data_IF_476681248733
#
_entry.id   IF_476681248733
#
_cell.length_a   1.000
_cell.length_b   1.000
_cell.length_c   1.000
_cell.angle_alpha   90.00
_cell.angle_beta   90.00
_cell.angle_gamma   90.00
#
_symmetry.space_group_name_H-M   'P 1'
#
loop_
_entity.id
_entity.type
_entity.pdbx_description
1 polymer ?
#
# COMPACT_ATOMS: atom_id res chain seq x y z
N UNK A 1 -24.64 21.74 24.71
CA UNK A 1 -24.43 22.91 23.93
C UNK A 1 -26.11 22.95 23.34
N UNK A 2 -26.64 24.09 23.53
CA UNK A 2 -27.76 23.91 22.75
C UNK A 2 -27.61 24.91 21.94
N UNK A 3 -28.39 24.68 20.32
CA UNK A 3 -28.26 25.59 19.43
C UNK A 3 -29.47 27.08 20.07
N UNK A 4 -29.50 28.08 19.20
CA UNK A 4 -30.16 29.10 19.81
C UNK A 4 -31.98 29.15 19.41
N UNK A 5 -32.13 27.82 18.88
CA UNK A 5 -33.37 27.80 18.51
C UNK A 5 -34.26 26.25 19.45
N UNK A 6 -33.55 25.64 21.00
CA UNK A 6 -34.19 25.14 21.35
C UNK A 6 -33.90 23.87 21.06
N UNK A 7 -33.59 23.68 19.81
CA UNK A 7 -33.74 21.29 19.28
C UNK A 7 -32.54 21.37 19.77
N UNK A 8 -32.20 20.16 19.88
CA UNK A 8 -30.83 19.19 20.22
C UNK A 8 -30.65 18.87 19.09
N UNK A 9 -29.37 19.40 18.78
CA UNK A 9 -28.53 18.85 17.65
C UNK A 9 -28.87 17.70 17.20
N UNK A 10 -28.23 17.07 16.34
CA UNK A 10 -28.22 15.80 16.06
C UNK A 10 -26.97 15.27 16.82
N UNK A 11 -27.24 14.35 17.34
CA UNK A 11 -25.89 13.16 17.99
C UNK A 11 -25.48 12.12 17.44
N UNK A 12 -24.64 11.26 17.58
CA UNK A 12 -24.07 9.93 16.87
C UNK A 12 -23.66 9.16 18.14
N UNK A 13 -24.82 8.30 18.49
CA UNK A 13 -24.82 6.90 19.23
C UNK A 13 -23.57 5.72 18.98
N UNK A 14 -23.02 5.80 19.59
CA UNK A 14 -22.39 4.31 19.06
C UNK A 14 -23.36 2.61 19.33
N UNK A 15 -23.00 2.01 18.06
CA UNK A 15 -23.30 1.20 18.12
C UNK A 15 -23.22 -0.17 19.64
N UNK A 16 -22.01 -0.09 20.00
CA UNK A 16 -21.14 -1.13 20.80
C UNK A 16 -21.95 -0.96 22.35
N UNK A 17 -22.05 0.63 22.93
CA UNK A 17 -21.97 1.19 23.90
C UNK A 17 -23.08 2.63 24.20
N UNK A 18 -23.78 3.08 25.26
CA UNK A 18 -24.73 3.53 25.24
C UNK A 18 -24.69 5.32 25.46
N UNK A 19 -23.16 5.53 24.94
CA UNK A 19 -22.48 6.58 24.79
C UNK A 19 -22.92 7.87 23.45
N UNK A 20 -23.35 8.45 23.63
CA UNK A 20 -23.67 9.49 22.97
C UNK A 20 -23.16 11.23 22.33
N UNK A 21 -22.72 11.00 21.36
CA UNK A 21 -21.41 11.97 20.58
C UNK A 21 -21.89 13.12 19.97
N UNK A 22 -21.51 14.28 20.53
CA UNK A 22 -22.10 15.63 19.88
C UNK A 22 -21.18 15.72 18.64
N UNK A 23 -21.45 15.79 16.91
CA UNK A 23 -21.19 16.45 16.10
C UNK A 23 -21.04 17.79 15.67
N UNK A 24 -19.57 18.40 16.11
CA UNK A 24 -19.78 19.56 16.04
C UNK A 24 -18.94 19.91 14.40
N UNK A 25 -19.93 20.98 13.58
CA UNK A 25 -19.86 21.29 12.48
C UNK A 25 -19.60 19.77 10.72
N UNK A 26 -20.11 18.55 11.31
CA UNK A 26 -20.25 17.61 10.13
C UNK A 26 -18.74 17.05 10.74
N UNK A 27 -18.11 16.97 11.70
CA UNK A 27 -17.00 16.49 11.75
C UNK A 27 -17.33 14.88 13.07
N UNK A 28 -16.94 13.62 12.65
CA UNK A 28 -17.43 12.58 13.33
C UNK A 28 -16.03 11.93 14.52
N UNK A 29 -15.18 13.06 14.29
CA UNK A 29 -14.26 12.34 14.84
C UNK A 29 -13.94 11.81 16.51
N UNK A 30 -14.53 11.97 17.09
CA UNK A 30 -15.15 11.84 18.53
C UNK A 30 -15.56 10.47 18.42
N UNK A 31 -16.79 10.49 17.67
CA UNK A 31 -17.25 8.79 17.57
C UNK A 31 -16.35 8.08 17.16
N UNK A 32 -15.32 7.81 15.98
CA UNK A 32 -14.67 7.75 15.64
C UNK A 32 -12.98 6.79 16.37
N UNK A 33 -12.91 7.96 17.04
CA UNK A 33 -11.75 7.83 18.33
C UNK A 33 -11.93 6.79 19.61
N UNK A 34 -13.80 7.38 19.72
CA UNK A 34 -14.41 6.28 20.31
C UNK A 34 -14.72 4.59 19.82
N UNK A 35 -15.00 4.39 18.81
CA UNK A 35 -15.23 3.34 18.25
C UNK A 35 -13.87 2.34 18.33
N UNK A 36 -12.76 3.06 17.87
CA UNK A 36 -11.35 2.60 17.97
C UNK A 36 -11.16 1.75 19.30
N UNK A 37 -11.23 2.56 20.24
CA UNK A 37 -11.54 1.87 21.70
C UNK A 37 -12.42 0.83 22.18
N UNK A 38 -13.70 1.38 21.50
CA UNK A 38 -14.38 0.60 22.11
C UNK A 38 -15.21 -0.78 21.88
N UNK A 39 -14.59 -1.12 20.09
CA UNK A 39 -14.68 -2.54 19.07
C UNK A 39 -13.69 -3.38 20.30
N UNK A 40 -12.71 -2.88 20.48
CA UNK A 40 -11.78 -4.07 21.18
C UNK A 40 -12.72 -4.62 22.46
N UNK A 41 -13.31 -4.06 23.22
CA UNK A 41 -13.97 -4.07 24.68
C UNK A 41 -15.14 -4.34 24.82
N UNK A 42 -15.94 -4.29 23.43
CA UNK A 42 -17.09 -4.67 23.71
C UNK A 42 -17.66 -5.62 22.41
N UNK A 43 -16.64 -5.76 21.34
CA UNK A 43 -16.69 -6.48 20.50
C UNK A 43 -15.46 -7.92 20.79
N UNK A 44 -15.79 -8.83 21.67
CA UNK A 44 -15.00 -10.03 21.80
C UNK A 44 -14.93 -10.46 20.38
N UNK A 45 -13.99 -10.62 19.43
CA UNK A 45 -13.98 -10.75 18.16
C UNK A 45 -14.22 -11.97 18.41
N UNK A 46 -15.67 -12.61 17.70
CA UNK A 46 -15.66 -13.84 17.40
C UNK A 46 -15.27 -14.47 16.14
N UNK A 47 -14.02 -14.63 16.65
CA UNK A 47 -13.18 -15.45 15.76
C UNK A 47 -14.77 -16.83 15.11
N UNK A 48 -15.35 -16.52 13.84
CA UNK A 48 -15.63 -17.42 13.33
C UNK A 48 -15.13 -18.59 13.18
N UNK A 49 -14.25 -18.97 14.36
CA UNK A 49 -14.00 -20.48 14.20
C UNK A 49 -15.17 -21.26 14.34
N UNK A 50 -15.31 -22.05 12.97
CA UNK A 50 -15.71 -23.15 13.06
C UNK A 50 -14.65 -24.41 13.63
N UNK A 51 -15.01 -24.50 14.76
CA UNK A 51 -13.64 -25.45 15.56
C UNK A 51 -14.09 -27.08 14.88
N UNK A 52 -13.60 -27.46 13.91
CA UNK A 52 -13.45 -28.75 13.36
C UNK A 52 -12.46 -29.16 14.16
N UNK A 53 -12.37 -30.21 15.04
CA UNK A 53 -11.51 -31.03 16.01
C UNK A 53 -11.28 -32.19 15.43
N UNK A 54 -9.69 -31.80 14.77
CA UNK A 54 -8.31 -33.00 14.57
C UNK A 54 -7.98 -33.81 15.95
N UNK A 55 -8.25 -34.68 15.92
CA UNK A 55 -8.43 -35.60 16.84
C UNK A 55 -6.86 -36.11 16.44
N UNK A 56 -5.37 -35.94 17.08
CA UNK A 56 -4.51 -37.16 17.03
C UNK A 56 -3.89 -38.22 17.17
N UNK A 57 -3.38 -39.35 16.97
CA UNK A 57 -3.61 -40.62 16.74
C UNK A 57 -3.10 -40.71 18.54
N UNK A 58 -2.38 -40.09 19.00
CA UNK A 58 -2.41 -39.86 20.59
C UNK A 58 -3.09 -39.07 21.23
N UNK A 59 -4.56 -38.72 20.58
CA UNK A 59 -5.70 -38.62 21.40
C UNK A 59 -5.64 -37.20 21.69
N UNK A 60 -4.93 -36.49 21.84
CA UNK A 60 -4.70 -34.80 21.99
C UNK A 60 -5.70 -34.35 20.64
N UNK A 61 -6.27 -33.21 21.13
CA UNK A 61 -7.17 -32.34 20.61
C UNK A 61 -6.35 -30.96 20.37
N UNK A 62 -6.17 -30.36 19.17
CA UNK A 62 -5.60 -29.37 18.76
C UNK A 62 -6.36 -28.90 18.08
N UNK A 63 -7.02 -27.04 18.49
CA UNK A 63 -7.55 -26.38 17.75
C UNK A 63 -7.30 -26.07 16.52
N UNK A 64 -8.19 -26.54 15.31
CA UNK A 64 -7.37 -26.36 13.89
C UNK A 64 -7.70 -24.68 13.88
N UNK A 65 -6.64 -24.20 13.47
CA UNK A 65 -6.36 -22.61 12.94
C UNK A 65 -6.35 -22.60 11.53
N UNK A 66 -7.74 -22.53 10.97
CA UNK A 66 -7.56 -22.36 9.55
C UNK A 66 -6.81 -21.35 9.08
N UNK A 67 -5.83 -21.40 7.37
CA UNK A 67 -5.22 -20.73 7.31
C UNK A 67 -5.64 -20.61 5.40
N UNK A 68 -6.32 -19.59 5.17
CA UNK A 68 -7.09 -19.73 3.55
C UNK A 68 -5.80 -19.75 2.51
N UNK A 69 -4.73 -19.04 3.12
CA UNK A 69 -3.43 -19.23 2.18
C UNK A 69 -3.20 -20.25 1.92
N UNK A 70 -2.65 -21.35 3.25
CA UNK A 70 -2.03 -22.90 2.90
C UNK A 70 -2.96 -23.34 2.75
N UNK A 71 -4.45 -23.13 2.79
CA UNK A 71 -5.20 -24.04 2.48
C UNK A 71 -5.22 -24.25 1.13
N UNK A 72 -5.25 -22.87 -0.06
CA UNK A 72 -5.20 -22.77 -1.45
C UNK A 72 -4.13 -23.25 -1.67
N UNK A 73 -2.93 -23.12 -1.28
CA UNK A 73 -1.59 -23.98 -1.87
C UNK A 73 -1.65 -25.05 -1.85
N UNK A 74 -1.78 -25.77 -1.01
CA UNK A 74 -2.05 -26.84 -0.90
C UNK A 74 -2.59 -27.80 -1.29
N UNK A 75 -4.09 -27.21 -1.66
CA UNK A 75 -5.38 -27.73 -2.56
C UNK A 75 -5.06 -27.59 -4.33
N UNK A 76 -3.97 -26.63 -4.51
CA UNK A 76 -3.68 -26.72 -6.03
C UNK A 76 -2.32 -27.15 -6.45
N UNK A 77 -1.51 -27.59 -5.19
CA UNK A 77 -0.39 -27.82 -5.38
C UNK A 77 -0.50 -30.01 -5.26
N UNK A 78 -1.06 -30.33 -4.39
CA UNK A 78 -1.54 -31.39 -3.78
C UNK A 78 -2.38 -32.38 -4.43
N UNK A 79 -3.11 -31.30 -5.13
CA UNK A 79 -4.27 -32.03 -6.47
C UNK A 79 -3.80 -32.89 -7.16
N UNK A 80 -3.60 -34.35 -7.20
CA UNK A 80 -3.19 -34.83 -9.06
C UNK A 80 -3.53 -34.50 -10.22
N UNK A 81 -4.60 -33.91 -10.12
CA UNK A 81 -5.41 -33.29 -11.52
C UNK A 81 -4.37 -31.84 -12.00
N UNK A 82 -4.48 -31.11 -10.71
CA UNK A 82 -4.22 -29.50 -10.82
C UNK A 82 -2.61 -29.00 -10.67
N UNK A 83 -2.12 -30.22 -9.55
CA UNK A 83 -0.68 -30.27 -9.07
C UNK A 83 0.62 -30.35 -10.41
N UNK A 84 0.36 -31.06 -11.59
CA UNK A 84 1.09 -30.68 -12.40
C UNK A 84 0.75 -29.61 -13.48
N UNK A 85 -0.01 -28.95 -13.88
CA UNK A 85 -0.49 -27.97 -14.36
C UNK A 85 0.16 -26.84 -13.86
N UNK A 86 -0.22 -26.99 -12.14
CA UNK A 86 0.20 -25.52 -11.13
C UNK A 86 1.92 -25.19 -11.72
N UNK A 87 2.36 -26.30 -11.59
CA UNK A 87 4.14 -27.05 -11.72
C UNK A 87 4.78 -26.24 -12.78
N UNK A 88 4.02 -27.29 -13.80
CA UNK A 88 4.35 -26.48 -15.81
C UNK A 88 4.29 -24.91 -15.88
N UNK A 89 2.81 -24.35 -15.09
CA UNK A 89 2.70 -22.88 -14.82
C UNK A 89 3.75 -22.28 -14.55
N UNK A 90 4.16 -22.75 -12.86
CA UNK A 90 5.24 -22.26 -12.46
C UNK A 90 6.88 -22.30 -13.24
N UNK A 91 6.99 -23.59 -13.65
CA UNK A 91 8.02 -23.46 -14.48
C UNK A 91 8.44 -22.65 -15.68
N UNK A 92 7.31 -22.17 -16.27
CA UNK A 92 7.15 -21.24 -17.53
C UNK A 92 7.33 -19.80 -16.90
N UNK A 93 6.41 -19.88 -16.23
CA UNK A 93 6.63 -17.93 -15.38
C UNK A 93 8.04 -18.01 -14.71
N UNK A 94 8.87 -18.66 -14.12
CA UNK A 94 10.18 -18.77 -13.39
C UNK A 94 10.86 -18.46 -14.84
N UNK A 95 10.83 -19.05 -15.72
CA UNK A 95 11.85 -19.42 -17.35
C UNK A 95 11.52 -17.65 -17.82
N UNK A 96 10.32 -16.76 -17.61
CA UNK A 96 10.04 -15.84 -18.47
C UNK A 96 10.58 -14.52 -17.70
N UNK A 97 10.33 -14.63 -16.47
CA UNK A 97 10.78 -14.28 -15.28
C UNK A 97 12.33 -13.47 -14.80
N UNK A 98 12.97 -14.90 -15.52
CA UNK A 98 14.30 -14.68 -14.87
C UNK A 98 15.14 -13.65 -16.00
N UNK A 99 14.16 -13.95 -16.95
CA UNK A 99 14.93 -12.39 -17.94
C UNK A 99 13.93 -11.60 -18.34
N UNK A 100 13.84 -10.77 -17.54
CA UNK A 100 12.76 -9.40 -17.11
C UNK A 100 13.67 -8.86 -18.55
N UNK A 101 12.23 -8.62 -19.87
CA UNK A 101 12.17 -7.56 -20.82
C UNK A 101 12.47 -6.01 -20.51
N UNK A 102 13.40 -5.62 -20.45
CA UNK A 102 13.09 -3.83 -20.42
C UNK A 102 11.92 -3.21 -20.85
N UNK A 103 11.15 -3.48 -21.60
CA UNK A 103 9.65 -2.98 -21.43
C UNK A 103 9.03 -2.77 -20.83
N UNK A 104 9.48 -3.70 -19.68
CA UNK A 104 8.16 -3.69 -18.01
C UNK A 104 9.21 -2.91 -17.52
N UNK A 105 10.34 -2.37 -17.09
CA UNK A 105 10.65 -1.84 -16.71
C UNK A 105 10.54 -0.50 -17.37
N UNK A 106 10.55 -0.20 -18.29
CA UNK A 106 9.75 1.43 -18.99
C UNK A 106 8.52 1.51 -18.77
N UNK A 107 7.60 1.03 -18.79
CA UNK A 107 6.19 0.99 -18.25
C UNK A 107 6.16 1.71 -17.02
N UNK A 108 6.72 0.74 -15.77
CA UNK A 108 6.90 1.19 -14.02
C UNK A 108 8.00 2.34 -14.31
N UNK A 109 8.93 2.76 -14.98
CA UNK A 109 9.30 4.21 -14.70
C UNK A 109 8.41 5.34 -15.36
N UNK A 110 7.91 5.16 -16.45
CA UNK A 110 6.92 6.06 -17.30
C UNK A 110 5.89 6.67 -16.16
N UNK A 111 5.19 5.64 -15.38
CA UNK A 111 4.30 5.57 -14.56
C UNK A 111 4.82 7.25 -13.42
N UNK A 112 4.17 8.52 -13.39
CA UNK A 112 4.62 9.47 -13.00
C UNK A 112 4.83 9.07 -11.23
N UNK A 113 4.33 8.05 -10.86
CA UNK A 113 4.23 7.56 -9.47
C UNK A 113 5.53 6.93 -8.86
N UNK A 114 5.97 5.60 -9.17
CA UNK A 114 7.02 4.92 -8.98
C UNK A 114 8.38 5.38 -9.23
N UNK A 115 8.55 5.82 -10.37
CA UNK A 115 9.90 6.59 -10.49
C UNK A 115 11.11 5.27 -10.59
N UNK A 116 12.41 5.51 -10.96
CA UNK A 116 13.74 4.56 -10.81
C UNK A 116 13.53 3.94 -8.92
N UNK A 117 13.72 4.87 -8.44
CA UNK A 117 13.35 3.87 -6.74
C UNK A 117 12.43 2.83 -6.77
N UNK A 118 11.22 3.13 -7.04
CA UNK A 118 10.14 2.46 -7.05
C UNK A 118 10.47 1.29 -7.41
N UNK A 119 10.87 1.29 -8.83
CA UNK A 119 11.50 -0.55 -9.42
C UNK A 119 12.22 -0.95 -8.95
N UNK A 120 13.45 -0.66 -8.63
CA UNK A 120 14.51 -1.28 -7.91
C UNK A 120 13.80 -1.53 -6.37
N UNK A 121 12.96 -0.97 -5.56
CA UNK A 121 12.47 -1.92 -4.50
C UNK A 121 11.31 -2.85 -4.88
N UNK A 122 10.72 -2.39 -5.97
CA UNK A 122 9.94 -3.70 -6.53
C UNK A 122 10.29 -4.94 -7.14
N UNK A 123 11.75 -5.30 -7.70
CA UNK A 123 12.60 -5.93 -8.66
C UNK A 123 12.72 -6.53 -7.52
N UNK A 124 13.55 -5.90 -5.83
CA UNK A 124 14.21 -6.38 -4.88
C UNK A 124 13.22 -7.13 -4.16
N UNK A 125 11.83 -6.86 -3.95
CA UNK A 125 10.55 -7.24 -3.45
C UNK A 125 10.32 -8.73 -3.69
N UNK A 126 10.19 -8.92 -5.21
CA UNK A 126 9.68 -10.15 -6.21
C UNK A 126 11.23 -10.95 -6.51
N UNK A 127 12.10 -10.25 -5.87
CA UNK A 127 13.74 -11.02 -6.07
C UNK A 127 13.22 -11.76 -4.73
N UNK A 128 13.09 -11.22 -3.88
CA UNK A 128 13.33 -11.63 -2.66
C UNK A 128 11.75 -12.97 -2.00
N UNK A 129 10.69 -12.97 -3.44
CA UNK A 129 10.05 -13.74 -3.09
C UNK A 129 10.26 -15.28 -4.42
N UNK A 130 10.81 -14.74 -5.57
CA UNK A 130 11.12 -15.55 -6.30
C UNK A 130 12.61 -16.69 -6.50
N UNK A 131 13.16 -15.85 -5.11
CA UNK A 131 14.50 -16.26 -5.18
C UNK A 131 15.02 -16.04 -5.94
N UNK A 132 15.00 -15.00 -7.13
CA UNK A 132 15.80 -14.70 -8.59
C UNK A 132 16.84 -13.36 -8.07
N UNK A 133 17.96 -13.70 -7.88
CA UNK A 133 18.54 -11.88 -8.22
C UNK A 133 18.38 -11.33 -9.08
N UNK A 134 18.20 -9.85 -9.25
CA UNK A 134 18.03 -9.21 -10.30
C UNK A 134 19.24 -7.44 -10.30
N UNK A 135 20.28 -7.53 -9.67
CA UNK A 135 20.48 -6.78 -9.33
C UNK A 135 21.73 -5.99 -10.58
N UNK A 136 22.01 -7.63 -11.44
CA UNK A 136 22.50 -6.91 -12.43
C UNK A 136 21.34 -6.12 -13.28
N UNK A 137 20.96 -7.10 -13.37
CA UNK A 137 19.49 -6.56 -14.74
C UNK A 137 19.14 -4.56 -14.64
N UNK A 138 18.90 -4.80 -13.02
CA UNK A 138 18.45 -3.28 -12.53
C UNK A 138 19.70 -2.29 -13.05
N UNK A 139 21.03 -2.61 -12.91
CA UNK A 139 22.01 -1.80 -13.09
C UNK A 139 21.80 -1.47 -14.98
N UNK A 140 21.69 -2.96 -15.69
CA UNK A 140 21.68 -2.64 -17.00
C UNK A 140 20.20 -2.18 -17.52
N UNK A 141 19.48 -2.14 -17.08
CA UNK A 141 17.95 -1.34 -16.96
C UNK A 141 18.38 0.17 -17.07
N UNK A 142 19.16 0.72 -15.72
CA UNK A 142 19.14 2.04 -15.32
C UNK A 142 20.12 2.44 -16.81
N UNK A 143 21.30 2.05 -16.97
CA UNK A 143 22.04 1.94 -18.09
C UNK A 143 21.27 2.47 -19.65
N UNK A 144 20.51 1.33 -19.33
CA UNK A 144 19.70 1.94 -20.98
C UNK A 144 18.57 2.81 -21.20
N UNK A 145 18.29 3.48 -19.87
CA UNK A 145 17.28 4.08 -19.93
C UNK A 145 17.93 5.56 -19.96
N UNK A 146 19.23 5.66 -19.27
CA UNK A 146 20.38 6.89 -19.79
C UNK A 146 20.73 7.40 -21.25
N UNK A 147 20.53 5.84 -21.68
CA UNK A 147 21.34 5.73 -23.44
C UNK A 147 19.92 6.47 -24.10
N UNK A 148 19.18 5.72 -23.73
CA UNK A 148 17.96 6.56 -24.24
C UNK A 148 17.59 8.05 -24.28
N UNK A 149 17.90 8.94 -23.10
CA UNK A 149 17.55 9.82 -22.30
C UNK A 149 18.51 10.74 -22.92
N UNK A 150 19.97 10.26 -23.53
CA UNK A 150 20.88 10.75 -24.01
C UNK A 150 20.91 11.40 -25.56
N UNK A 151 20.00 10.60 -26.39
CA UNK A 151 19.65 10.40 -27.54
C UNK A 151 18.89 11.29 -27.65
N UNK A 152 17.13 11.33 -26.98
CA UNK A 152 16.37 12.54 -26.48
C UNK A 152 17.27 13.66 -26.58
N UNK A 153 18.35 13.85 -25.76
CA UNK A 153 18.99 15.15 -25.05
C UNK A 153 19.67 15.84 -26.53
N UNK A 154 20.26 14.78 -26.85
CA UNK A 154 21.19 15.03 -28.47
C UNK A 154 20.23 15.77 -29.65
N UNK A 155 18.63 15.08 -29.48
CA UNK A 155 18.24 15.61 -30.53
C UNK A 155 17.13 16.19 -29.94
N UNK A 156 16.86 16.69 -29.05
CA UNK A 156 15.36 17.90 -28.88
C UNK A 156 16.20 19.05 -27.30
N UNK A 157 16.83 18.89 -27.11
CA UNK A 157 17.85 19.71 -25.68
C UNK A 157 18.07 20.40 -26.50
N UNK A 158 18.38 21.13 -28.15
CA UNK A 158 18.41 22.53 -28.38
C UNK A 158 16.99 22.73 -28.80
N UNK A 159 15.70 22.29 -28.57
CA UNK A 159 14.72 23.13 -29.17
C UNK A 159 14.88 23.94 -27.42
N UNK A 160 14.80 24.96 -27.42
CA UNK A 160 14.14 26.14 -26.33
C UNK A 160 12.85 25.34 -26.52
N UNK A 161 12.37 25.27 -25.44
CA UNK A 161 11.08 25.09 -24.69
C UNK A 161 10.70 26.91 -24.93
N UNK A 162 10.28 26.82 -25.95
CA UNK A 162 9.30 27.99 -26.13
C UNK A 162 7.99 27.71 -24.70
N UNK A 163 8.20 28.67 -23.72
CA UNK A 163 7.61 29.00 -22.93
C UNK A 163 5.68 28.82 -23.50
N UNK A 164 4.98 27.69 -23.51
CA UNK A 164 3.74 28.14 -23.30
C UNK A 164 3.40 29.02 -22.95
N UNK A 165 2.43 29.66 -23.43
CA UNK A 165 1.55 30.82 -23.10
C UNK A 165 1.09 30.28 -20.96
N UNK A 166 1.38 30.85 -20.61
CA UNK A 166 0.60 30.68 -19.19
C UNK A 166 -0.44 30.93 -19.48
N UNK A 167 -1.26 30.08 -18.87
CA UNK A 167 -2.79 30.30 -18.52
C UNK A 167 -2.64 31.49 -17.33
N UNK A 168 -3.02 32.47 -17.67
CA UNK A 168 -3.13 33.60 -16.47
C UNK A 168 -4.53 32.87 -15.41
N UNK A 169 -3.82 32.27 -14.44
CA UNK A 169 -4.68 31.18 -13.27
C UNK A 169 -4.13 31.59 -11.99
N UNK A 170 -4.23 32.45 -11.46
CA UNK A 170 -3.56 33.01 -10.06
C UNK A 170 -3.80 31.12 -9.58
N UNK A 171 -2.26 31.17 -9.19
CA UNK A 171 -1.58 29.44 -8.79
C UNK A 171 -2.19 29.33 -7.38
N UNK A 172 -3.00 28.50 -7.36
CA UNK A 172 -3.54 27.63 -6.16
C UNK A 172 -2.32 26.97 -5.69
N UNK A 173 -1.94 26.27 -4.46
CA UNK A 173 -0.90 26.13 -4.07
C UNK A 173 -1.10 24.32 -3.84
N UNK A 174 0.03 23.83 -4.72
CA UNK A 174 -0.06 22.58 -5.31
C UNK A 174 0.04 22.29 -3.48
N UNK A 175 -0.64 20.43 -3.42
CA UNK A 175 -0.76 19.79 -2.26
C UNK A 175 0.80 19.50 -1.86
N UNK A 176 1.96 19.73 -2.91
CA UNK A 176 3.16 19.44 -2.22
C UNK A 176 3.82 20.50 -1.59
N UNK A 177 3.36 21.88 -2.08
CA UNK A 177 3.98 22.61 -1.26
C UNK A 177 3.57 22.61 0.39
N UNK A 178 2.19 22.69 0.79
CA UNK A 178 1.41 22.28 1.95
C UNK A 178 2.53 21.28 2.84
N UNK A 179 2.78 20.25 2.12
CA UNK A 179 3.45 19.27 2.83
C UNK A 179 5.11 19.50 3.17
N UNK A 180 5.70 20.00 2.88
CA UNK A 180 7.02 20.96 2.55
C UNK A 180 7.18 21.73 3.75
N UNK A 181 6.01 22.88 3.89
CA UNK A 181 6.09 23.82 5.25
C UNK A 181 5.69 22.79 6.36
N UNK A 182 5.38 21.57 6.48
CA UNK A 182 4.43 21.27 7.65
C UNK A 182 5.98 20.38 8.12
N UNK A 183 6.94 19.76 7.54
CA UNK A 183 8.11 19.38 7.51
C UNK A 183 9.00 20.71 8.43
N UNK A 184 9.22 21.55 7.68
CA UNK A 184 10.26 22.82 7.97
C UNK A 184 9.64 23.31 9.48
N UNK A 185 8.31 23.36 10.01
CA UNK A 185 7.57 23.27 11.70
C UNK A 185 8.27 22.17 12.36
N UNK A 186 8.34 21.08 11.65
CA UNK A 186 8.06 20.28 12.90
C UNK A 186 9.91 20.04 13.42
N UNK A 187 10.82 20.57 12.50
CA UNK A 187 12.60 20.43 13.18
C UNK A 187 12.59 22.15 13.16
N UNK A 188 11.97 22.55 13.63
CA UNK A 188 11.98 24.06 14.52
C UNK A 188 11.10 24.11 16.25
N UNK A 189 10.83 22.98 15.93
CA UNK A 189 10.27 22.95 17.11
C UNK A 189 10.68 21.56 18.17
N UNK A 190 11.75 20.95 18.05
CA UNK A 190 12.43 19.98 18.84
C UNK A 190 14.14 21.15 19.44
N UNK A 191 14.16 22.31 19.31
CA UNK A 191 15.35 22.60 19.85
C UNK A 191 15.33 23.83 21.01
N UNK A 192 14.14 23.52 21.82
CA UNK A 192 14.31 24.62 22.78
C UNK A 192 13.46 23.54 24.36
N UNK A 193 13.90 23.09 25.52
CA UNK A 193 13.87 22.98 26.48
C UNK A 193 14.54 22.55 27.48
N UNK A 194 15.44 22.66 27.92
CA UNK A 194 16.76 22.28 28.98
C UNK A 194 16.96 23.76 29.36
N UNK A 195 16.34 23.98 30.59
CA UNK A 195 17.25 24.37 32.04
C UNK A 195 15.29 24.70 32.79
#
# INVERSE_FOLDING_TARGET
>A
MTLPDGTVGPRAKCKFCPKNYTTTKGETGHLRMHVLKCIPAHVHVPTTTQTQLQRHLDRSVTTWHYEAVHARECLARENDMLGPAVVAMETKFKKYWSEMRFLYALGVIVDPRIKLSGLEYLLEFIGNKLSVDYSDQITDIRNKLFEVFSIYELRFGGVDTEPSPKPDTQQLPTSWSILKRRKKEKSASSSSSTT
#
